data_IF_270997597812
#
_entry.id   IF_270997597812
#
_cell.length_a   1.000
_cell.length_b   1.000
_cell.length_c   1.000
_cell.angle_alpha   90.00
_cell.angle_beta   90.00
_cell.angle_gamma   90.00
#
_symmetry.space_group_name_H-M   'P 1'
#
loop_
_entity.id
_entity.type
_entity.pdbx_description
1 polymer ?
#
# COMPACT_ATOMS: atom_id res chain seq x y z
N UNK A 1 -38.60 -40.44 -67.59
CA UNK A 1 -39.52 -40.90 -66.62
C UNK A 1 -39.98 -40.81 -64.97
N UNK A 2 -40.57 -39.63 -65.56
CA UNK A 2 -41.84 -38.99 -64.49
C UNK A 2 -43.31 -39.21 -64.35
N UNK A 3 -43.85 -39.19 -63.63
CA UNK A 3 -44.96 -39.38 -63.17
C UNK A 3 -45.75 -41.26 -63.28
N UNK A 4 -45.83 -41.46 -61.87
CA UNK A 4 -46.18 -42.29 -61.47
C UNK A 4 -46.27 -42.74 -59.98
N UNK A 5 -46.13 -41.21 -59.06
CA UNK A 5 -45.70 -41.33 -58.10
C UNK A 5 -46.95 -40.51 -56.97
N UNK A 6 -48.07 -39.79 -57.73
CA UNK A 6 -48.79 -38.87 -57.25
C UNK A 6 -50.77 -39.43 -56.76
N UNK A 7 -50.27 -40.34 -57.46
CA UNK A 7 -52.62 -41.17 -57.42
C UNK A 7 -52.44 -41.78 -55.93
N UNK A 8 -51.37 -42.49 -55.72
CA UNK A 8 -51.59 -42.90 -53.81
C UNK A 8 -51.58 -42.41 -52.32
N UNK A 9 -51.24 -41.22 -52.43
CA UNK A 9 -51.52 -40.45 -51.63
C UNK A 9 -52.45 -39.20 -50.62
N UNK A 10 -53.72 -39.32 -52.08
CA UNK A 10 -55.01 -38.89 -51.95
C UNK A 10 -56.03 -39.56 -51.64
N UNK A 11 -55.84 -41.02 -51.06
CA UNK A 11 -56.78 -41.77 -50.54
C UNK A 11 -56.88 -42.33 -49.04
N UNK A 12 -55.43 -41.76 -48.40
CA UNK A 12 -55.60 -42.26 -47.24
C UNK A 12 -56.06 -40.75 -46.10
N UNK A 13 -56.08 -39.69 -46.87
CA UNK A 13 -56.12 -38.34 -46.14
C UNK A 13 -57.39 -38.60 -45.74
N UNK A 14 -58.74 -38.99 -46.40
CA UNK A 14 -60.34 -38.95 -46.39
C UNK A 14 -60.74 -39.87 -45.12
N UNK A 15 -59.99 -40.91 -44.83
CA UNK A 15 -60.72 -41.88 -43.78
C UNK A 15 -60.35 -41.58 -42.21
N UNK A 16 -59.71 -40.57 -42.22
CA UNK A 16 -59.16 -39.98 -40.88
C UNK A 16 -60.22 -38.74 -39.98
N UNK A 17 -60.89 -38.53 -40.81
CA UNK A 17 -61.43 -37.24 -40.37
C UNK A 17 -63.21 -37.29 -39.82
N UNK A 18 -63.66 -38.37 -39.66
CA UNK A 18 -64.79 -38.50 -39.38
C UNK A 18 -64.77 -39.34 -37.38
N UNK A 19 -63.82 -38.75 -36.73
CA UNK A 19 -63.46 -39.76 -35.51
C UNK A 19 -63.17 -38.70 -34.19
N UNK A 20 -63.50 -37.22 -34.35
CA UNK A 20 -63.44 -36.40 -33.20
C UNK A 20 -64.51 -35.66 -33.06
N UNK A 21 -65.31 -36.25 -32.87
CA UNK A 21 -66.69 -35.45 -32.38
C UNK A 21 -67.26 -36.02 -31.26
N UNK A 22 -66.23 -36.43 -30.10
CA UNK A 22 -67.20 -36.79 -28.51
C UNK A 22 -66.53 -35.98 -27.42
N UNK A 23 -66.37 -35.16 -27.75
CA UNK A 23 -65.78 -34.07 -26.24
C UNK A 23 -66.44 -33.97 -25.35
N UNK A 24 -66.28 -34.59 -24.76
CA UNK A 24 -67.11 -34.40 -23.14
C UNK A 24 -66.14 -32.62 -22.72
N UNK A 25 -66.98 -32.02 -22.60
CA UNK A 25 -67.39 -30.66 -21.73
C UNK A 25 -67.17 -30.72 -20.06
N UNK A 26 -65.71 -31.00 -19.76
CA UNK A 26 -66.03 -31.25 -18.04
C UNK A 26 -65.12 -29.72 -17.94
N UNK A 27 -65.90 -28.94 -17.71
CA UNK A 27 -65.72 -27.86 -16.93
C UNK A 27 -65.02 -28.38 -14.99
N UNK A 28 -64.17 -28.30 -15.48
CA UNK A 28 -63.13 -28.48 -14.04
C UNK A 28 -62.68 -26.84 -14.01
N UNK A 29 -63.68 -26.36 -12.83
CA UNK A 29 -63.01 -25.04 -12.35
C UNK A 29 -61.72 -25.43 -11.89
N UNK A 30 -60.92 -24.94 -12.52
CA UNK A 30 -58.94 -24.90 -11.38
C UNK A 30 -59.55 -23.97 -10.83
N UNK A 31 -60.26 -24.09 -9.31
CA UNK A 31 -60.11 -23.34 -7.88
C UNK A 31 -58.91 -22.88 -8.44
N UNK A 32 -57.92 -21.87 -8.60
CA UNK A 32 -56.66 -21.26 -8.21
C UNK A 32 -56.98 -21.49 -6.55
N UNK A 33 -56.53 -22.20 -5.80
CA UNK A 33 -56.22 -22.08 -4.57
C UNK A 33 -55.95 -20.75 -4.49
N UNK A 34 -56.23 -20.06 -3.57
CA UNK A 34 -55.85 -18.68 -3.31
C UNK A 34 -54.78 -19.23 -2.10
N UNK A 35 -53.10 -18.98 -2.59
CA UNK A 35 -52.31 -18.99 -2.03
C UNK A 35 -52.41 -18.88 -0.62
N UNK A 36 -52.80 -19.24 0.47
CA UNK A 36 -52.80 -18.38 1.99
C UNK A 36 -51.73 -17.53 2.15
N UNK A 37 -51.98 -16.27 1.84
CA UNK A 37 -50.45 -14.92 2.19
C UNK A 37 -49.94 -15.32 3.53
N UNK A 38 -48.81 -15.97 3.79
CA UNK A 38 -48.31 -15.97 4.84
C UNK A 38 -47.62 -14.79 5.66
N UNK A 39 -48.39 -14.72 6.83
CA UNK A 39 -47.92 -13.91 7.59
C UNK A 39 -47.29 -14.27 9.19
N UNK A 40 -45.96 -13.68 8.88
CA UNK A 40 -44.90 -13.74 10.02
C UNK A 40 -45.71 -14.00 11.61
N UNK A 41 -44.96 -14.55 12.28
CA UNK A 41 -45.94 -15.31 13.67
C UNK A 41 -45.14 -14.14 14.46
N UNK A 42 -46.24 -13.53 15.63
CA UNK A 42 -46.01 -12.78 16.67
C UNK A 42 -44.75 -13.18 17.54
N UNK A 43 -44.46 -14.19 17.40
CA UNK A 43 -42.91 -15.07 17.99
C UNK A 43 -41.80 -14.23 17.12
N UNK A 44 -41.54 -14.69 16.07
CA UNK A 44 -40.44 -14.11 15.19
C UNK A 44 -40.75 -12.45 15.12
N UNK A 45 -41.51 -12.24 14.62
CA UNK A 45 -41.72 -10.31 14.69
C UNK A 45 -40.92 -9.43 16.14
N UNK A 46 -41.17 -10.24 17.49
CA UNK A 46 -40.68 -9.90 18.40
C UNK A 46 -38.66 -9.97 18.33
N UNK A 47 -38.27 -10.59 17.31
CA UNK A 47 -36.93 -10.54 17.40
C UNK A 47 -36.32 -9.82 15.87
N UNK A 48 -37.24 -9.40 15.02
CA UNK A 48 -36.75 -8.57 13.56
C UNK A 48 -36.57 -7.03 13.92
N UNK A 49 -35.41 -6.92 13.36
CA UNK A 49 -35.25 -5.52 13.11
C UNK A 49 -35.86 -4.79 11.98
N UNK A 50 -36.70 -4.01 12.42
CA UNK A 50 -37.10 -3.11 11.12
C UNK A 50 -36.60 -1.58 11.25
N UNK A 51 -35.89 -1.50 9.87
CA UNK A 51 -35.35 -0.44 9.54
C UNK A 51 -36.22 0.42 8.39
N UNK A 52 -36.28 1.79 8.73
CA UNK A 52 -36.67 2.48 7.87
C UNK A 52 -36.01 3.43 6.49
N UNK A 53 -36.36 3.80 5.66
CA UNK A 53 -35.76 3.93 4.16
C UNK A 53 -35.79 5.69 4.55
N UNK A 54 -34.49 5.89 4.38
CA UNK A 54 -34.08 7.23 4.54
C UNK A 54 -33.35 7.75 3.39
N UNK A 55 -33.16 9.14 2.76
CA UNK A 55 -32.46 9.66 2.00
C UNK A 55 -31.21 9.61 2.83
N UNK A 56 -30.16 9.58 2.20
CA UNK A 56 -28.30 9.93 2.14
C UNK A 56 -28.00 10.35 1.19
N UNK A 57 -26.70 11.26 2.01
CA UNK A 57 -25.67 11.63 0.08
C UNK A 57 -25.39 10.24 0.08
N UNK A 58 -25.18 10.36 -1.23
CA UNK A 58 -24.80 9.46 -2.01
C UNK A 58 -23.21 9.02 -2.13
N UNK A 59 -22.82 8.04 -2.07
CA UNK A 59 -21.05 8.13 -1.54
C UNK A 59 -20.97 7.11 -2.30
N UNK A 60 -20.03 7.68 -3.74
CA UNK A 60 -19.49 6.37 -4.34
C UNK A 60 -18.08 5.99 -4.02
N UNK A 61 -18.08 4.99 -3.98
CA UNK A 61 -16.83 4.07 -3.33
C UNK A 61 -16.16 3.44 -4.74
N UNK A 62 -14.81 3.87 -4.76
CA UNK A 62 -14.19 3.14 -5.58
C UNK A 62 -12.66 2.37 -4.77
N UNK A 63 -12.80 0.95 -4.88
CA UNK A 63 -11.95 -0.10 -4.70
C UNK A 63 -10.95 -0.08 -5.54
N UNK A 64 -9.69 0.70 -4.88
CA UNK A 64 -8.22 0.42 -6.09
C UNK A 64 -7.40 -0.73 -5.10
N UNK A 65 -6.63 -1.74 -6.07
CA UNK A 65 -5.52 -2.60 -5.67
C UNK A 65 -4.19 -1.83 -5.48
N UNK A 66 -3.53 -2.04 -4.58
CA UNK A 66 -2.33 -1.19 -4.22
C UNK A 66 -1.32 -2.45 -3.22
N UNK A 67 -0.09 -1.73 -2.97
CA UNK A 67 0.61 -2.53 -2.14
C UNK A 67 1.36 -1.38 -0.73
N UNK A 68 1.90 -1.82 -0.16
CA UNK A 68 2.42 -0.89 1.39
C UNK A 68 3.75 -0.66 0.45
N UNK A 69 4.06 0.42 0.24
CA UNK A 69 5.91 0.61 0.23
C UNK A 69 6.18 1.36 0.90
N UNK A 70 7.95 1.55 1.01
CA UNK A 70 8.54 2.13 1.99
C UNK A 70 8.76 3.89 1.45
N UNK A 71 8.40 4.62 2.64
CA UNK A 71 8.77 6.17 2.34
C UNK A 71 10.05 6.16 2.20
N UNK A 72 10.30 6.50 0.93
CA UNK A 72 11.65 6.76 -0.10
C UNK A 72 12.15 8.19 0.58
N UNK A 73 11.30 8.91 1.48
CA UNK A 73 11.81 10.10 1.95
C UNK A 73 12.88 9.87 2.76
N UNK A 74 12.79 8.86 3.90
CA UNK A 74 13.34 7.86 5.34
C UNK A 74 14.11 7.07 4.90
N UNK A 75 14.18 6.85 3.54
CA UNK A 75 15.41 5.26 3.39
C UNK A 75 16.42 6.11 2.52
N UNK A 76 17.75 5.42 3.33
CA UNK A 76 18.78 5.62 3.05
C UNK A 76 19.25 4.30 2.80
N UNK A 77 20.40 4.26 1.76
CA UNK A 77 21.46 3.75 0.93
C UNK A 77 22.77 3.79 1.45
N UNK A 78 23.64 2.68 1.94
CA UNK A 78 24.68 2.99 3.01
C UNK A 78 25.64 2.61 1.91
N UNK A 79 26.31 3.32 1.38
CA UNK A 79 27.96 2.97 0.43
C UNK A 79 29.16 3.17 0.90
N UNK A 80 29.59 2.20 0.64
CA UNK A 80 31.03 1.49 1.12
C UNK A 80 32.35 3.12 0.75
N UNK A 81 32.52 3.78 1.58
CA UNK A 81 33.35 5.20 1.50
C UNK A 81 34.89 4.64 1.13
N UNK A 82 35.42 3.49 1.68
CA UNK A 82 37.00 2.64 1.36
C UNK A 82 36.76 1.48 0.51
N UNK A 83 37.80 1.05 -0.20
CA UNK A 83 37.63 -0.37 -0.51
C UNK A 83 38.13 -1.14 0.45
N UNK A 84 37.63 -2.49 0.36
CA UNK A 84 38.67 -3.46 1.78
C UNK A 84 37.90 -4.66 1.83
N UNK A 85 37.99 -5.77 2.67
CA UNK A 85 37.31 -6.40 3.24
C UNK A 85 36.43 -6.50 4.42
N UNK A 86 35.24 -6.84 4.46
CA UNK A 86 34.42 -6.85 5.35
C UNK A 86 34.86 -8.10 6.27
N UNK A 87 35.04 -7.44 7.62
CA UNK A 87 35.68 -8.70 8.84
C UNK A 87 34.70 -9.18 9.37
N UNK A 88 33.72 -8.03 9.92
CA UNK A 88 32.35 -8.57 11.18
C UNK A 88 31.47 -7.65 10.50
N UNK A 89 29.86 -8.57 10.21
CA UNK A 89 29.07 -7.52 10.53
C UNK A 89 28.06 -7.51 11.93
N UNK A 90 27.69 -6.64 12.26
CA UNK A 90 26.99 -6.71 13.69
C UNK A 90 25.55 -6.62 13.25
N UNK A 91 25.07 -6.90 12.11
CA UNK A 91 22.95 -6.79 12.14
C UNK A 91 22.86 -7.88 10.66
N UNK A 92 21.66 -8.41 11.09
CA UNK A 92 21.16 -8.90 9.99
C UNK A 92 19.71 -8.07 9.24
N UNK A 93 19.31 -8.64 8.46
CA UNK A 93 18.34 -8.29 8.03
C UNK A 93 17.43 -8.21 8.68
N UNK A 94 16.12 -6.91 8.61
CA UNK A 94 15.24 -6.94 9.72
C UNK A 94 15.49 -6.58 10.81
N UNK A 95 16.42 -6.10 11.18
CA UNK A 95 16.88 -6.00 12.68
C UNK A 95 17.01 -4.26 12.88
N UNK A 96 16.73 -3.79 13.63
CA UNK A 96 15.93 -2.39 14.12
C UNK A 96 17.46 -1.94 14.61
N UNK A 97 18.28 -0.52 14.14
CA UNK A 97 19.23 -0.15 13.93
C UNK A 97 19.20 1.43 14.61
N UNK A 98 19.90 2.44 15.41
CA UNK A 98 20.19 3.66 15.85
C UNK A 98 21.21 4.63 14.93
N UNK A 99 20.58 5.74 15.39
CA UNK A 99 21.76 6.70 14.12
C UNK A 99 22.59 6.62 15.30
N UNK A 100 23.91 6.11 14.25
CA UNK A 100 25.45 6.00 14.71
C UNK A 100 25.88 4.73 14.94
N UNK A 101 24.84 3.28 15.26
CA UNK A 101 25.36 2.46 15.44
C UNK A 101 26.34 1.71 14.51
N UNK A 102 26.71 0.59 14.60
CA UNK A 102 28.28 0.00 13.64
C UNK A 102 27.26 -0.74 13.32
N UNK A 103 27.35 -1.14 11.99
CA UNK A 103 26.80 -2.20 10.80
C UNK A 103 27.59 -2.93 10.76
N UNK A 104 29.14 -2.44 10.05
CA UNK A 104 30.10 -3.56 10.01
C UNK A 104 31.44 -3.08 9.86
N UNK A 105 32.28 -3.64 9.92
CA UNK A 105 33.63 -3.21 9.84
C UNK A 105 34.37 -3.99 8.90
N UNK A 106 35.31 -2.90 8.65
CA UNK A 106 36.38 -3.22 7.01
C UNK A 106 37.40 -3.03 7.36
N UNK A 107 38.22 -3.71 7.02
CA UNK A 107 39.66 -3.70 7.04
C UNK A 107 40.19 -3.14 5.82
N UNK A 108 41.17 -2.23 5.36
CA UNK A 108 41.02 -1.62 4.49
C UNK A 108 42.55 -0.73 4.26
N UNK A 109 43.30 -1.12 3.53
CA UNK A 109 44.54 -0.61 2.90
C UNK A 109 44.61 0.86 2.49
N UNK A 110 43.48 1.73 2.31
CA UNK A 110 42.88 2.69 2.29
C UNK A 110 42.81 3.45 3.67
N UNK A 111 42.72 2.88 4.30
CA UNK A 111 42.64 3.69 5.57
C UNK A 111 43.97 3.48 6.49
N UNK A 112 44.82 2.11 6.08
CA UNK A 112 45.84 2.02 6.36
C UNK A 112 46.93 3.60 6.38
N UNK A 113 46.73 3.27 5.25
CA UNK A 113 47.98 4.18 4.27
C UNK A 113 47.46 5.62 4.65
N UNK A 114 46.32 6.26 5.02
CA UNK A 114 45.77 7.77 5.71
C UNK A 114 45.94 7.93 7.06
N UNK A 115 45.75 6.47 7.81
CA UNK A 115 46.52 6.51 9.17
C UNK A 115 48.28 6.65 9.15
N UNK A 116 48.95 6.31 8.53
CA UNK A 116 50.24 6.28 7.97
C UNK A 116 50.70 7.98 7.76
N UNK A 117 49.64 8.65 5.97
CA UNK A 117 50.02 9.85 6.18
C UNK A 117 49.91 11.06 7.14
N UNK A 118 48.96 10.36 8.44
CA UNK A 118 48.53 11.42 9.56
C UNK A 118 49.78 11.53 10.27
N UNK A 119 50.72 10.17 10.69
CA UNK A 119 51.97 9.87 11.39
C UNK A 119 52.86 10.44 10.91
N UNK A 120 53.29 10.91 9.92
CA UNK A 120 53.78 11.23 8.69
C UNK A 120 53.78 12.88 8.84
N UNK A 121 52.92 13.70 8.77
CA UNK A 121 52.47 14.59 8.65
C UNK A 121 52.92 14.87 9.92
N UNK A 122 52.11 14.77 11.17
CA UNK A 122 52.56 14.93 12.33
C UNK A 122 54.45 14.86 12.71
N UNK A 123 55.34 13.92 12.59
CA UNK A 123 56.34 14.17 12.44
C UNK A 123 57.04 14.66 11.74
N UNK A 124 56.80 15.23 10.78
CA UNK A 124 57.08 16.53 9.94
C UNK A 124 56.70 17.80 10.75
N UNK A 125 55.71 17.97 11.25
CA UNK A 125 55.74 19.07 12.33
C UNK A 125 56.15 19.55 13.55
N UNK A 126 57.04 18.51 14.14
CA UNK A 126 57.38 18.12 15.04
C UNK A 126 59.11 18.84 14.61
N UNK A 127 59.50 18.03 13.78
CA UNK A 127 60.72 18.36 12.98
C UNK A 127 60.69 19.87 12.55
N UNK A 128 59.71 20.62 11.64
CA UNK A 128 59.78 22.09 11.21
C UNK A 128 59.64 22.63 12.86
N UNK A 129 58.98 22.49 14.05
CA UNK A 129 58.95 23.39 15.20
C UNK A 129 60.20 23.25 15.77
N UNK A 130 60.97 22.52 15.73
CA UNK A 130 62.18 22.16 16.38
C UNK A 130 63.29 22.66 15.79
N UNK A 131 63.54 22.70 14.64
CA UNK A 131 63.96 23.72 13.82
C UNK A 131 63.63 25.52 13.97
N UNK A 132 62.45 25.51 13.47
CA UNK A 132 61.91 27.17 13.97
C UNK A 132 62.67 27.48 15.39
N UNK A 133 62.22 26.49 16.07
CA UNK A 133 62.85 27.24 17.87
C UNK A 133 64.38 27.43 17.93
N UNK A 134 64.97 26.35 17.43
CA UNK A 134 66.61 26.36 17.08
C UNK A 134 66.62 27.60 16.33
N UNK A 135 66.42 28.28 15.36
CA UNK A 135 66.26 29.65 13.98
C UNK A 135 65.93 31.18 15.17
N UNK A 136 65.24 30.33 15.66
CA UNK A 136 64.51 31.98 16.60
C UNK A 136 65.54 32.12 17.63
N UNK A 137 65.68 31.33 18.28
CA UNK A 137 66.84 31.10 19.61
C UNK A 137 68.32 31.45 19.13
N UNK A 138 68.72 30.93 17.81
CA UNK A 138 69.96 31.98 17.02
C UNK A 138 69.93 33.23 16.55
N UNK A 139 68.43 33.47 16.53
CA UNK A 139 68.78 34.80 15.60
C UNK A 139 68.57 35.53 17.11
N UNK A 140 67.71 35.65 18.05
CA UNK A 140 68.18 36.31 19.33
C UNK A 140 69.20 36.33 20.08
N UNK A 141 70.33 35.35 19.80
CA UNK A 141 71.96 35.32 20.19
C UNK A 141 72.42 36.11 19.02
N UNK A 142 72.08 36.79 17.99
CA UNK A 142 72.59 37.36 16.48
C UNK A 142 73.87 36.19 15.81
N UNK A 143 73.14 35.05 15.66
CA UNK A 143 74.15 34.24 14.85
C UNK A 143 73.57 33.47 13.58
N UNK A 144 72.07 33.97 13.03
CA UNK A 144 71.62 33.81 11.78
C UNK A 144 70.63 35.46 11.53
N UNK A 145 70.19 35.54 10.18
CA UNK A 145 69.10 36.48 9.51
C UNK A 145 67.71 36.79 9.72
N UNK A 146 67.06 36.97 9.96
CA UNK A 146 65.69 37.08 9.78
C UNK A 146 65.01 36.48 9.10
N UNK A 147 65.91 35.87 7.55
CA UNK A 147 65.25 35.40 6.38
C UNK A 147 65.68 33.96 6.58
N UNK A 148 66.33 33.52 7.80
CA UNK A 148 66.55 32.07 8.07
C UNK A 148 65.27 31.89 9.40
N UNK A 149 64.83 32.83 10.12
CA UNK A 149 63.64 32.90 10.98
C UNK A 149 62.51 32.43 10.30
N UNK A 150 62.15 33.47 9.05
CA UNK A 150 61.48 33.44 8.14
C UNK A 150 61.16 32.27 7.25
N UNK A 151 61.86 31.88 6.59
CA UNK A 151 62.10 30.36 5.85
C UNK A 151 62.44 29.37 7.28
N UNK A 152 62.26 29.01 8.37
CA UNK A 152 61.65 28.19 8.86
C UNK A 152 60.56 28.40 9.67
N UNK A 153 59.68 29.21 9.79
CA UNK A 153 58.73 29.43 10.06
C UNK A 153 57.57 29.44 8.85
N UNK A 154 57.62 29.67 7.42
CA UNK A 154 57.35 29.19 6.19
C UNK A 154 57.47 27.41 6.11
N UNK A 155 58.22 26.88 6.12
CA UNK A 155 58.22 25.65 6.95
C UNK A 155 57.44 24.69 7.52
N UNK A 156 57.34 25.74 8.72
CA UNK A 156 56.64 25.08 9.76
C UNK A 156 55.24 25.09 9.61
N UNK A 157 54.70 26.01 8.96
CA UNK A 157 53.36 26.76 8.56
C UNK A 157 53.00 25.63 7.57
N UNK A 158 54.00 25.18 6.28
CA UNK A 158 53.59 24.04 5.73
C UNK A 158 53.34 23.12 6.34
N UNK A 159 54.42 22.56 7.24
CA UNK A 159 53.68 21.25 7.44
C UNK A 159 52.45 21.07 8.59
N UNK A 160 52.12 22.35 9.32
CA UNK A 160 50.76 22.61 9.96
C UNK A 160 49.86 22.41 8.83
N UNK A 161 49.62 22.90 7.83
CA UNK A 161 48.72 22.56 6.89
C UNK A 161 49.00 21.64 5.89
N UNK A 162 50.12 20.28 5.77
CA UNK A 162 49.59 19.04 5.58
C UNK A 162 49.13 18.07 6.51
N UNK A 163 49.47 18.57 8.14
CA UNK A 163 48.92 17.98 9.10
C UNK A 163 47.68 18.08 8.83
N UNK A 164 46.76 19.28 8.54
CA UNK A 164 45.40 19.31 9.05
C UNK A 164 45.07 18.80 8.02
N UNK A 165 45.28 18.97 6.49
CA UNK A 165 45.12 18.02 5.30
C UNK A 165 44.64 16.64 5.93
N UNK A 166 45.50 15.75 6.51
CA UNK A 166 45.78 14.32 6.52
C UNK A 166 44.44 14.32 7.99
N UNK A 167 44.63 15.18 9.06
CA UNK A 167 43.42 15.04 9.88
C UNK A 167 42.24 15.26 9.45
N UNK A 168 42.17 15.86 8.09
CA UNK A 168 40.44 15.94 7.50
C UNK A 168 39.87 14.89 6.61
N UNK A 169 41.05 14.51 5.61
CA UNK A 169 41.46 12.94 5.11
C UNK A 169 40.48 11.99 6.21
N UNK A 170 41.33 11.69 7.52
CA UNK A 170 40.83 10.50 8.19
C UNK A 170 39.70 10.59 8.46
N UNK A 171 39.49 11.82 9.20
CA UNK A 171 38.11 11.98 9.97
C UNK A 171 36.91 12.08 8.66
N UNK A 172 37.19 12.37 7.47
CA UNK A 172 35.88 12.04 6.63
C UNK A 172 35.86 10.83 6.33
N UNK A 173 36.65 10.07 6.49
CA UNK A 173 36.88 8.81 6.56
C UNK A 173 37.02 7.57 7.50
N UNK A 174 36.02 8.45 8.75
CA UNK A 174 35.61 7.61 9.45
C UNK A 174 36.49 7.73 11.36
N UNK A 175 37.79 8.23 11.39
CA UNK A 175 38.52 9.16 12.19
C UNK A 175 38.96 7.63 13.28
N UNK A 176 39.29 6.61 12.21
CA UNK A 176 39.96 5.02 12.81
C UNK A 176 41.32 4.94 12.37
N UNK A 177 42.30 5.02 13.58
CA UNK A 177 43.82 4.93 12.83
C UNK A 177 44.31 3.55 12.99
N UNK A 178 43.84 2.53 13.20
CA UNK A 178 44.20 0.99 13.31
C UNK A 178 43.87 0.49 12.08
N UNK A 179 43.78 1.14 10.99
CA UNK A 179 43.24 0.55 9.38
C UNK A 179 41.92 -0.44 9.47
N UNK A 180 41.16 -0.13 10.46
CA UNK A 180 39.70 -0.39 10.47
C UNK A 180 39.04 0.66 9.54
N UNK A 181 37.76 0.74 8.78
CA UNK A 181 36.94 1.47 8.39
C UNK A 181 35.42 0.82 9.10
N UNK A 182 34.62 1.68 9.81
CA UNK A 182 33.47 1.42 10.72
C UNK A 182 32.42 1.98 9.76
N UNK A 183 31.79 1.31 9.45
CA UNK A 183 30.43 1.44 8.57
C UNK A 183 29.26 1.50 9.98
N UNK A 184 28.66 2.40 9.77
CA UNK A 184 27.70 3.06 10.84
C UNK A 184 26.41 3.67 9.70
N UNK A 185 25.32 3.63 10.56
CA UNK A 185 23.95 3.76 10.39
C UNK A 185 23.54 5.13 10.26
N UNK A 186 23.41 5.49 9.10
CA UNK A 186 23.01 7.39 8.84
C UNK A 186 21.22 7.84 9.73
N UNK A 187 20.86 7.17 9.64
CA UNK A 187 19.58 7.42 10.53
C UNK A 187 19.14 5.87 11.17
N UNK A 188 18.39 6.04 12.22
CA UNK A 188 17.68 5.00 12.93
C UNK A 188 16.25 4.40 11.97
N UNK A 189 16.43 3.22 11.76
CA UNK A 189 15.35 2.33 11.42
C UNK A 189 15.84 0.77 11.03
N UNK A 190 14.82 0.18 10.12
CA UNK A 190 15.18 -1.61 10.00
C UNK A 190 15.93 -1.57 8.68
N UNK A 191 16.84 -2.26 9.18
CA UNK A 191 17.79 -3.12 8.07
C UNK A 191 17.14 -3.77 6.70
N UNK A 192 16.36 -2.77 5.65
CA UNK A 192 15.25 -3.20 5.16
C UNK A 192 16.33 -4.36 4.06
N UNK A 193 17.41 -4.07 3.16
CA UNK A 193 18.42 -4.95 2.27
C UNK A 193 19.60 -4.97 2.84
N UNK A 194 20.37 -5.92 2.90
CA UNK A 194 21.61 -6.70 2.96
C UNK A 194 22.15 -7.27 1.70
N UNK A 195 23.06 -6.75 1.43
CA UNK A 195 23.68 -7.14 0.37
C UNK A 195 25.53 -7.48 0.03
N UNK A 196 25.58 -7.48 1.67
CA UNK A 196 27.12 -8.03 1.97
C UNK A 196 26.92 -9.04 2.79
N UNK A 197 28.28 -9.83 2.80
CA UNK A 197 28.63 -11.41 3.81
C UNK A 197 29.91 -10.91 4.13
N UNK A 198 30.16 -11.71 5.64
CA UNK A 198 31.64 -11.27 6.15
C UNK A 198 32.24 -12.10 5.27
N UNK A 199 33.59 -11.78 5.09
CA UNK A 199 34.57 -11.77 4.33
C UNK A 199 34.15 -11.31 2.74
N UNK A 200 33.54 -10.86 2.22
CA UNK A 200 33.05 -9.52 0.88
C UNK A 200 34.10 -8.68 0.98
N UNK A 201 34.90 -8.79 -0.42
CA UNK A 201 35.43 -7.53 -0.51
C UNK A 201 34.51 -6.46 -1.54
N UNK A 202 34.50 -5.62 -1.05
CA UNK A 202 34.05 -4.44 -1.62
C UNK A 202 34.94 -3.48 -2.31
N UNK A 203 34.12 -2.48 -2.86
CA UNK A 203 34.70 -1.37 -3.91
C UNK A 203 33.84 -0.45 -3.71
N UNK A 204 34.41 0.85 -4.13
CA UNK A 204 33.79 2.32 -3.66
C UNK A 204 32.95 2.40 -5.39
N UNK A 205 33.90 1.93 -6.22
CA UNK A 205 33.57 2.05 -7.76
C UNK A 205 32.24 0.87 -8.47
N UNK A 206 32.23 0.14 -7.49
CA UNK A 206 31.00 -1.22 -7.56
C UNK A 206 29.61 -0.08 -7.84
N UNK A 207 29.29 0.69 -7.27
CA UNK A 207 27.80 1.38 -7.14
C UNK A 207 27.03 0.70 -5.92
N UNK A 208 27.06 -0.29 -5.81
CA UNK A 208 26.53 -1.42 -4.80
C UNK A 208 26.59 -1.18 -3.34
N UNK A 209 25.00 -0.91 -2.35
CA UNK A 209 25.14 -0.44 -1.68
C UNK A 209 25.27 -1.92 -0.66
N UNK A 210 25.85 -1.39 0.64
CA UNK A 210 25.89 -2.22 1.64
C UNK A 210 24.86 -3.05 2.34
N UNK A 211 23.96 -1.85 2.06
CA UNK A 211 23.02 -1.73 3.55
C UNK A 211 22.02 -1.05 3.22
N UNK A 212 20.64 -1.07 3.10
CA UNK A 212 19.05 0.06 3.08
C UNK A 212 18.88 0.29 4.00
N UNK A 213 18.71 1.23 4.83
CA UNK A 213 17.62 1.27 6.16
C UNK A 213 16.80 2.28 5.81
N UNK A 214 15.36 2.14 6.32
CA UNK A 214 14.08 2.64 6.00
C UNK A 214 13.99 2.79 7.46
N UNK A 215 13.04 4.37 7.59
CA UNK A 215 12.04 4.55 8.91
C UNK A 215 10.53 3.84 8.56
N UNK A 216 10.43 2.93 9.37
CA UNK A 216 9.26 2.72 8.76
C UNK A 216 7.41 2.63 9.54
N UNK A 217 7.61 4.13 10.44
CA UNK A 217 7.29 4.45 11.38
C UNK A 217 5.73 5.15 10.36
N UNK A 218 6.17 5.44 9.11
CA UNK A 218 5.08 6.30 8.16
C UNK A 218 5.52 5.19 6.65
N UNK A 219 4.81 4.77 6.18
CA UNK A 219 4.70 3.60 5.32
C UNK A 219 3.76 4.19 3.97
N UNK A 220 4.27 4.15 2.67
CA UNK A 220 3.25 4.51 1.63
C UNK A 220 2.56 3.78 0.86
N UNK A 221 1.83 3.69 0.84
CA UNK A 221 0.42 2.91 -0.16
C UNK A 221 0.64 3.66 -1.36
N UNK A 222 0.86 2.53 -2.19
CA UNK A 222 0.70 2.86 -3.62
C UNK A 222 -0.41 2.22 -4.24
N UNK A 223 -1.45 2.88 -4.77
CA UNK A 223 -2.84 2.19 -5.27
C UNK A 223 -2.94 2.39 -6.51
N UNK A 224 -3.24 1.74 -7.65
CA UNK A 224 -3.05 1.80 -8.64
C UNK A 224 -4.92 2.18 -9.54
N UNK A 225 -4.85 3.21 -10.43
CA UNK A 225 -6.05 3.76 -10.44
C UNK A 225 -6.09 3.59 -12.35
N UNK A 226 -6.75 2.54 -12.60
CA UNK A 226 -7.29 2.15 -14.08
C UNK A 226 -7.94 3.28 -14.51
N UNK A 227 -6.92 3.91 -15.97
CA UNK A 227 -7.90 4.93 -16.90
C UNK A 227 -8.91 5.35 -16.94
N UNK A 228 -9.67 4.41 -16.51
CA UNK A 228 -11.68 4.39 -16.89
C UNK A 228 -11.68 5.42 -15.54
N UNK A 229 -10.79 5.01 -14.06
CA UNK A 229 -11.91 5.86 -13.05
C UNK A 229 -10.54 7.11 -12.28
N UNK A 230 -9.28 7.50 -13.33
CA UNK A 230 -9.09 8.44 -13.03
C UNK A 230 -9.46 9.91 -12.76
N UNK A 231 -10.68 10.46 -13.13
CA UNK A 231 -11.43 11.19 -13.20
C UNK A 231 -12.67 11.10 -11.90
N UNK A 232 -12.52 10.52 -11.30
CA UNK A 232 -13.07 10.10 -9.77
C UNK A 232 -12.02 10.30 -9.03
N UNK A 233 -10.87 10.37 -8.84
CA UNK A 233 -9.60 10.62 -8.13
C UNK A 233 -9.11 11.96 -8.09
N UNK A 234 -9.35 12.67 -6.58
CA UNK A 234 -8.71 14.10 -6.35
C UNK A 234 -7.33 13.76 -4.99
N UNK A 235 -7.14 14.82 -5.47
CA UNK A 235 -5.97 15.18 -3.56
C UNK A 235 -6.93 15.48 -2.82
N UNK A 236 -6.43 14.08 -1.63
CA UNK A 236 -7.12 15.00 -0.28
C UNK A 236 -8.30 13.63 -0.21
N UNK A 237 -8.42 13.43 -1.08
CA UNK A 237 -9.83 12.36 -0.46
C UNK A 237 -9.63 11.11 -0.25
N UNK A 238 -10.67 11.02 0.37
CA UNK A 238 -10.77 10.38 2.19
C UNK A 238 -10.36 8.66 1.68
N UNK A 239 -9.18 8.05 2.25
CA UNK A 239 -9.55 5.96 1.59
C UNK A 239 -9.47 5.59 2.85
N UNK A 240 -9.57 4.21 2.90
CA UNK A 240 -10.05 3.81 3.82
C UNK A 240 -8.85 2.23 3.53
N UNK A 241 -7.48 1.81 3.95
CA UNK A 241 -6.93 0.76 3.41
C UNK A 241 -6.90 -0.30 4.62
N UNK A 242 -7.36 -1.50 3.82
CA UNK A 242 -7.36 -3.05 4.58
C UNK A 242 -6.24 -3.55 3.77
N UNK A 243 -5.41 -4.57 4.31
CA UNK A 243 -4.67 -5.46 4.13
C UNK A 243 -4.83 -7.08 4.03
N UNK A 244 -4.33 -7.40 3.68
CA UNK A 244 -5.12 -9.25 3.38
C UNK A 244 -4.43 -9.70 4.58
N UNK A 245 -3.65 -9.17 5.67
CA UNK A 245 -2.66 -10.04 6.62
C UNK A 245 -4.06 -9.43 8.30
N UNK A 246 -4.51 -8.13 7.62
CA UNK A 246 -5.35 -7.60 8.62
C UNK A 246 -6.37 -7.54 8.25
N UNK A 247 -7.60 -8.25 7.75
CA UNK A 247 -8.95 -8.15 7.14
C UNK A 247 -9.86 -7.21 8.05
N UNK A 248 -9.94 -7.22 9.22
CA UNK A 248 -10.60 -6.56 10.15
C UNK A 248 -10.44 -5.03 11.12
N UNK A 249 -8.99 -5.12 10.62
CA UNK A 249 -8.35 -3.66 10.37
C UNK A 249 -8.36 -2.58 9.54
N UNK A 250 -9.03 -1.45 9.66
CA UNK A 250 -8.76 -0.41 8.53
C UNK A 250 -8.06 0.82 9.00
N UNK A 251 -7.10 0.99 8.12
CA UNK A 251 -5.71 2.22 8.00
C UNK A 251 -6.73 3.24 7.07
N UNK A 252 -6.85 4.52 8.04
CA UNK A 252 -7.78 5.64 7.29
C UNK A 252 -6.30 6.57 6.80
N UNK A 253 -6.52 6.94 5.93
CA UNK A 253 -5.96 8.18 5.45
C UNK A 253 -6.32 9.22 4.17
N UNK A 254 -5.44 9.63 3.29
CA UNK A 254 -6.21 10.98 2.33
C UNK A 254 -5.02 10.34 1.53
N UNK A 255 -6.15 10.49 0.13
CA UNK A 255 -4.97 10.78 -1.16
C UNK A 255 -3.79 12.13 -1.25
N UNK A 256 -2.40 11.44 -0.77
CA UNK A 256 -1.22 12.67 -0.61
C UNK A 256 -0.78 13.15 -2.19
N UNK A 257 -0.80 12.26 -3.21
CA UNK A 257 -0.37 12.37 -4.20
C UNK A 257 -0.48 11.50 -5.53
N UNK A 258 -0.89 12.21 -6.60
CA UNK A 258 -1.54 11.87 -7.93
C UNK A 258 -0.19 11.76 -8.77
N UNK A 259 0.50 10.59 -9.03
CA UNK A 259 1.33 10.59 -10.10
C UNK A 259 1.17 10.97 -11.46
N UNK A 260 0.96 11.98 -12.05
CA UNK A 260 0.73 12.54 -13.55
C UNK A 260 1.11 11.55 -14.78
N UNK A 261 1.58 9.97 -14.74
CA UNK A 261 2.33 9.23 -15.69
C UNK A 261 1.48 8.36 -15.24
N UNK A 262 1.44 7.48 -16.64
CA UNK A 262 0.51 6.52 -16.65
C UNK A 262 1.71 5.16 -16.60
N UNK A 263 1.56 4.05 -15.89
CA UNK A 263 2.36 2.62 -16.21
C UNK A 263 2.27 2.44 -17.36
N UNK A 264 4.06 2.33 -18.70
CA UNK A 264 3.17 2.09 -19.84
C UNK A 264 2.52 0.56 -20.41
N UNK A 265 3.05 -0.54 -19.10
CA UNK A 265 3.09 -1.91 -19.10
C UNK A 265 1.39 -2.56 -18.28
N UNK A 266 1.10 -1.45 -17.76
CA UNK A 266 -0.31 -1.83 -16.53
C UNK A 266 -1.34 -0.81 -17.22
N UNK A 267 -1.03 0.05 -17.82
CA UNK A 267 -1.90 1.40 -18.10
C UNK A 267 -2.83 2.32 -16.97
N UNK A 268 -2.17 2.07 -16.04
CA UNK A 268 -2.49 2.40 -14.38
C UNK A 268 -1.45 3.73 -13.83
N UNK A 269 -2.55 4.88 -13.61
CA UNK A 269 -2.35 5.90 -12.97
C UNK A 269 -1.73 5.35 -11.37
N UNK A 270 -0.42 5.81 -10.80
CA UNK A 270 -0.60 5.45 -9.30
C UNK A 270 -0.51 6.53 -8.48
N UNK A 271 -1.27 6.58 -7.40
CA UNK A 271 -1.99 7.53 -6.13
C UNK A 271 -1.13 7.11 -4.83
N UNK A 272 -0.64 7.99 -4.23
CA UNK A 272 0.24 7.78 -2.88
C UNK A 272 -0.80 8.47 -2.01
N UNK A 273 -1.06 7.10 -0.99
CA UNK A 273 -1.28 7.60 0.41
C UNK A 273 -0.67 7.50 1.43
N UNK A 274 -0.23 8.58 2.44
CA UNK A 274 1.09 8.16 3.36
C UNK A 274 0.06 7.93 4.51
N UNK A 275 0.38 6.79 5.30
CA UNK A 275 -0.12 5.87 6.43
C UNK A 275 0.90 6.00 8.03
N UNK A 276 0.60 6.34 9.31
CA UNK A 276 1.16 6.29 10.12
C UNK A 276 1.23 4.89 10.61
N UNK A 277 2.45 4.57 11.11
CA UNK A 277 2.70 2.74 11.49
C UNK A 277 3.34 2.49 12.34
N UNK A 278 2.63 2.80 13.68
CA UNK A 278 3.85 3.14 14.59
C UNK A 278 4.00 1.84 15.43
N UNK A 279 3.11 0.88 15.39
CA UNK A 279 3.23 -0.58 15.86
C UNK A 279 4.23 -1.06 14.62
N UNK A 280 4.12 -0.79 13.75
CA UNK A 280 5.11 -1.81 12.50
C UNK A 280 4.08 -2.71 12.01
N UNK A 281 2.54 -2.99 11.80
CA UNK A 281 2.07 -3.69 11.05
C UNK A 281 1.96 -3.59 9.91
N UNK A 282 2.31 -2.86 8.94
CA UNK A 282 2.43 -2.85 7.72
C UNK A 282 3.42 -2.77 7.23
N UNK A 283 4.13 -3.75 6.53
CA UNK A 283 5.42 -3.88 6.10
C UNK A 283 4.95 -3.92 4.40
N UNK A 284 6.20 -3.44 4.46
CA UNK A 284 6.38 -3.05 2.49
C UNK A 284 6.45 -4.06 2.13
N UNK A 285 5.61 -3.86 0.55
CA UNK A 285 5.21 -5.13 0.02
C UNK A 285 3.93 -6.43 0.11
N UNK A 286 3.20 -5.56 1.67
CA UNK A 286 2.24 -6.33 1.30
C UNK A 286 1.37 -5.57 0.49
N UNK A 287 -0.20 -6.58 -0.02
CA UNK A 287 -1.11 -6.10 -0.60
C UNK A 287 -1.89 -5.56 0.35
N UNK A 288 -2.57 -4.22 -0.30
CA UNK A 288 -3.13 -3.20 0.27
C UNK A 288 -4.37 -3.52 -1.03
N UNK A 289 -5.55 -3.25 -0.55
CA UNK A 289 -7.10 -2.58 -1.00
C UNK A 289 -7.55 -1.38 -0.60
N UNK A 290 -7.35 -0.44 -1.38
CA UNK A 290 -7.96 0.81 -1.05
C UNK A 290 -8.86 1.28 -1.60
N UNK A 291 -10.12 1.65 -0.41
CA UNK A 291 -11.55 2.21 -0.75
C UNK A 291 -11.64 3.52 -0.53
N UNK A 292 -11.32 4.45 -1.85
CA UNK A 292 -11.88 5.86 -2.03
C UNK A 292 -13.25 5.65 -1.94
N UNK A 293 -13.69 6.93 -1.18
CA UNK A 293 -14.72 7.16 -0.74
C UNK A 293 -15.00 9.13 -1.15
N UNK A 294 -15.72 8.91 -1.85
CA UNK A 294 -16.24 9.96 -2.86
C UNK A 294 -17.97 10.81 -2.27
N UNK A 295 -18.16 11.26 -1.57
CA UNK A 295 -19.02 12.17 -1.29
C UNK A 295 -19.78 12.92 -3.12
N UNK A 296 -21.00 11.88 -3.41
CA UNK A 296 -22.11 13.16 -4.46
C UNK A 296 -22.35 13.82 -3.76
N UNK A 297 -22.49 15.29 -4.57
CA UNK A 297 -23.54 16.38 -4.48
C UNK A 297 -25.02 15.90 -4.48
N UNK A 298 -25.07 14.49 -4.41
CA UNK A 298 -26.69 13.70 -4.82
C UNK A 298 -27.17 13.03 -3.52
N UNK A 299 -28.51 13.54 -3.52
CA UNK A 299 -28.93 12.21 -2.46
C UNK A 299 -29.51 11.33 -2.95
N UNK A 300 -29.74 9.99 -2.23
CA UNK A 300 -30.00 9.11 -2.89
C UNK A 300 -30.60 7.92 -1.71
N UNK A 301 -31.63 7.15 -1.98
CA UNK A 301 -32.74 6.37 -1.12
C UNK A 301 -31.62 5.37 -0.41
N UNK A 302 -31.45 5.42 0.72
CA UNK A 302 -30.50 4.21 1.53
C UNK A 302 -31.52 3.66 2.20
N UNK A 303 -30.71 2.36 2.70
CA UNK A 303 -31.29 1.17 3.38
C UNK A 303 -30.29 0.69 3.97
N UNK A 304 -30.45 -0.37 5.17
CA UNK A 304 -29.35 -1.42 5.64
C UNK A 304 -28.92 -2.43 4.21
N UNK A 305 -27.74 -3.05 4.02
CA UNK A 305 -27.31 -3.89 3.60
C UNK A 305 -27.67 -5.29 3.87
N UNK A 306 -28.25 -5.45 5.45
CA UNK A 306 -28.84 -6.46 5.37
C UNK A 306 -30.50 -6.60 5.36
N UNK A 307 -31.00 -5.77 4.87
CA UNK A 307 -32.03 -6.06 4.45
C UNK A 307 -32.05 -6.04 3.08
N UNK A 308 -31.47 -6.23 2.12
CA UNK A 308 -31.34 -6.55 0.72
C UNK A 308 -31.11 -7.92 0.20
N UNK A 309 -31.93 -8.68 -0.17
CA UNK A 309 -32.20 -9.67 -1.03
C UNK A 309 -31.51 -9.75 -2.33
N UNK A 310 -30.57 -10.93 -2.43
CA UNK A 310 -30.34 -11.26 -3.89
C UNK A 310 -30.93 -12.81 -4.50
N UNK A 311 -31.73 -12.66 -5.74
CA UNK A 311 -32.31 -13.88 -5.78
C UNK A 311 -32.67 -13.63 -7.33
N UNK A 312 -32.22 -14.52 -8.16
CA UNK A 312 -33.01 -14.87 -9.81
C UNK A 312 -32.32 -13.44 -10.68
N UNK A 313 -31.07 -13.03 -10.01
CA UNK A 313 -30.13 -12.01 -10.61
C UNK A 313 -31.35 -10.64 -10.47
N UNK A 314 -31.73 -10.44 -9.60
CA UNK A 314 -32.06 -9.34 -9.12
C UNK A 314 -32.37 -9.00 -7.96
N UNK A 315 -32.63 -7.96 -7.01
CA UNK A 315 -32.62 -7.32 -5.78
C UNK A 315 -33.83 -7.19 -5.21
N UNK A 316 -34.17 -7.82 -4.23
CA UNK A 316 -35.14 -7.89 -3.27
C UNK A 316 -35.19 -6.97 -2.34
N UNK A 317 -36.51 -6.52 -1.38
CA UNK A 317 -36.26 -5.94 0.01
C UNK A 317 -37.74 -6.44 0.37
N UNK A 318 -37.99 -6.97 1.76
CA UNK A 318 -39.00 -7.13 2.20
C UNK A 318 -39.71 -5.70 3.11
N UNK A 319 -41.03 -5.20 2.09
CA UNK A 319 -41.76 -4.22 2.93
C UNK A 319 -42.43 -4.71 3.78
N UNK A 320 -42.60 -3.58 5.03
CA UNK A 320 -43.40 -4.79 6.02
C UNK A 320 -44.51 -3.20 6.60
N UNK A 321 -45.41 -4.15 5.87
CA UNK A 321 -46.52 -3.36 6.37
C UNK A 321 -47.57 -3.15 7.58
N UNK A 322 -47.16 -3.44 8.40
CA UNK A 322 -47.55 -3.80 9.96
C UNK A 322 -48.73 -4.84 10.01
N UNK A 323 -48.60 -5.96 11.47
CA UNK A 323 -49.83 -6.98 11.66
C UNK A 323 -49.53 -8.00 10.55
N UNK A 324 -47.71 -8.30 10.85
CA UNK A 324 -46.80 -9.86 10.41
C UNK A 324 -47.42 -9.66 8.52
N UNK A 325 -47.86 -9.06 8.59
CA UNK A 325 -47.59 -8.15 7.02
C UNK A 325 -46.38 -7.96 6.38
N UNK A 326 -45.84 -8.65 4.97
CA UNK A 326 -44.47 -8.15 4.76
C UNK A 326 -44.86 -8.49 3.17
N UNK A 327 -44.12 -8.02 2.21
CA UNK A 327 -44.59 -7.67 0.97
C UNK A 327 -42.99 -7.65 0.00
N UNK A 328 -42.83 -8.95 -0.87
CA UNK A 328 -41.65 -8.82 -1.21
C UNK A 328 -41.52 -7.52 -2.54
N UNK A 329 -40.34 -6.37 -2.80
CA UNK A 329 -40.43 -5.70 -3.63
C UNK A 329 -39.08 -5.50 -4.15
N UNK A 330 -38.92 -5.33 -5.49
CA UNK A 330 -38.00 -5.45 -6.17
C UNK A 330 -37.08 -4.05 -6.19
N UNK A 331 -35.90 -4.07 -5.65
CA UNK A 331 -35.46 -3.27 -5.59
C UNK A 331 -34.08 -2.57 -6.84
N UNK A 332 -34.08 -1.44 -7.46
CA UNK A 332 -32.73 -1.23 -8.52
C UNK A 332 -31.11 -0.81 -7.53
N UNK A 333 -30.47 -1.26 -7.61
CA UNK A 333 -29.21 -0.87 -6.33
C UNK A 333 -28.39 -0.28 -7.27
N UNK A 334 -28.18 0.86 -6.74
CA UNK A 334 -26.55 2.04 -7.38
C UNK A 334 -25.65 1.39 -6.90
N UNK A 335 -25.24 1.89 -5.46
CA UNK A 335 -24.41 0.87 -5.33
C UNK A 335 -24.37 0.39 -3.84
N UNK A 336 -23.44 -0.23 -3.03
CA UNK A 336 -23.48 -0.73 -1.50
C UNK A 336 -22.11 0.06 -0.90
N UNK A 337 -22.38 0.26 0.01
CA UNK A 337 -21.09 0.54 0.88
C UNK A 337 -21.03 0.25 2.39
N UNK A 338 -20.31 -0.95 2.88
CA UNK A 338 -20.82 -1.35 4.33
C UNK A 338 -21.81 -1.82 4.49
N UNK A 339 -22.32 -1.11 5.84
CA UNK A 339 -23.47 -1.02 6.17
C UNK A 339 -25.16 -0.84 5.48
N UNK A 340 -24.79 0.42 4.49
CA UNK A 340 -25.75 1.40 3.72
C UNK A 340 -25.49 0.09 2.30
N UNK A 341 -26.87 0.70 1.38
CA UNK A 341 -27.09 -0.12 -0.11
C UNK A 341 -28.14 1.26 -0.24
N UNK A 342 -27.22 1.74 -1.74
CA UNK A 342 -28.26 2.91 -2.56
C UNK A 342 -28.60 2.43 -3.49
N UNK A 343 -30.07 3.65 -3.33
CA UNK A 343 -31.33 2.76 -4.39
C UNK A 343 -31.73 3.47 -5.39
N UNK A 344 -31.83 3.58 -6.50
CA UNK A 344 -32.22 4.45 -7.75
C UNK A 344 -33.67 4.43 -7.91
N UNK A 345 -34.48 3.21 -6.97
CA UNK A 345 -35.80 3.06 -7.11
C UNK A 345 -36.10 1.99 -6.35
N UNK A 346 -37.87 1.90 -6.60
CA UNK A 346 -38.58 0.60 -5.94
C UNK A 346 -39.14 1.02 -4.29
N UNK A 347 -38.58 1.83 -3.50
CA UNK A 347 -39.10 2.37 -2.35
C UNK A 347 -39.18 4.13 -2.23
N UNK A 348 -40.24 3.90 -1.20
CA UNK A 348 -40.41 5.81 -0.83
C UNK A 348 -40.04 5.56 0.64
N UNK A 349 -39.61 7.17 0.94
CA UNK A 349 -39.09 7.39 2.22
C UNK A 349 -39.90 7.44 3.30
N UNK A 350 -39.37 6.79 4.03
CA UNK A 350 -40.57 6.28 5.71
C UNK A 350 -40.89 4.35 4.91
N UNK A 351 -40.67 3.87 3.94
CA UNK A 351 -41.00 2.65 4.02
C UNK A 351 -40.02 1.94 5.25
N UNK A 352 -41.11 0.74 5.67
CA UNK A 352 -40.68 0.19 6.89
C UNK A 352 -40.01 -1.08 6.21
N UNK A 353 -38.83 -2.00 6.35
CA UNK A 353 -38.04 -3.08 6.24
C UNK A 353 -37.65 -3.33 6.86
N UNK A 354 -37.95 -4.82 6.69
CA UNK A 354 -37.16 -5.88 7.35
C UNK A 354 -35.83 -6.42 7.23
N UNK A 355 -35.12 -5.94 7.93
CA UNK A 355 -33.47 -5.95 8.12
C UNK A 355 -32.69 -6.98 8.93
N UNK A 356 -33.51 -8.04 9.40
CA UNK A 356 -32.97 -9.17 10.16
C UNK A 356 -33.79 -10.68 9.58
N UNK A 357 -33.01 -11.50 9.15
CA UNK A 357 -33.66 -13.00 8.96
C UNK A 357 -34.49 -12.98 7.75
N UNK A 358 -33.86 -11.94 6.99
CA UNK A 358 -34.98 -11.58 5.24
C UNK A 358 -35.17 -12.13 4.31
N UNK A 359 -33.87 -13.42 4.44
CA UNK A 359 -33.41 -14.74 3.40
C UNK A 359 -34.82 -15.09 4.04
N UNK A 360 -35.13 -15.88 5.45
CA UNK A 360 -36.36 -16.66 5.50
C UNK A 360 -37.63 -16.70 5.49
N UNK A 361 -37.48 -15.20 6.05
CA UNK A 361 -39.11 -14.85 5.61
C UNK A 361 -39.56 -14.24 3.85
N UNK A 362 -38.31 -14.24 2.97
CA UNK A 362 -38.66 -14.12 1.57
C UNK A 362 -38.81 -15.51 1.11
N UNK A 363 -37.95 -16.45 1.53
CA UNK A 363 -38.39 -18.13 1.51
C UNK A 363 -39.85 -18.59 1.71
N UNK A 364 -39.91 -18.11 2.72
CA UNK A 364 -41.99 -18.61 3.31
C UNK A 364 -42.78 -18.07 2.59
N UNK A 365 -42.26 -16.66 1.67
CA UNK A 365 -43.26 -15.84 0.99
C UNK A 365 -43.39 -16.27 -0.37
N UNK A 366 -42.06 -17.01 -1.15
CA UNK A 366 -41.97 -17.15 -2.11
C UNK A 366 -42.27 -18.62 -2.67
N UNK A 367 -42.63 -19.95 -1.45
CA UNK A 367 -42.81 -20.61 -1.61
C UNK A 367 -44.44 -20.95 -1.32
#
# INVERSE_FOLDING_TARGET
MLKLSNILCASITISMAAFSLVSCNSEAEKKVAEREKYIIPDSLMQTLKIDTVQTCQLVDALTLTGSVDFNQDNQVNVYPLVSGNIQDIKVALGDYVTAGQVLAVVNSSEMAAYSSNLSTAQSAVDVAKKNLDAQKSLFASGLNSQLDVNSAQAAYDQANAQLELAKRVLKINGDNTQGNYVIKAPISGFIVQKNVTNNTVIRTDNGTNLFTISDLKNVWIQANVYESNIGKIHLGDKVSVTTVSYPDRVFTGQIDKIMNVLDPANKVMKVKVVLPNNDYALKPQMFASVTVTNPENKEAICISSKALIFDHSQYFVLKYNGKGDAVITPVQVLSSLGDKTYLSGGLSIGDKLIASQAVLIYDALNN
#
